data_IF_487275121056
#
_entry.id   IF_487275121056
#
_cell.length_a   1.000
_cell.length_b   1.000
_cell.length_c   1.000
_cell.angle_alpha   90.00
_cell.angle_beta   90.00
_cell.angle_gamma   90.00
#
_symmetry.space_group_name_H-M   'P 1'
#
loop_
_entity.id
_entity.type
_entity.pdbx_description
1 polymer ?
#
# COMPACT_ATOMS: atom_id res chain seq x y z
N UNK A 1 35.87 27.58 32.55
CA UNK A 1 34.87 28.04 34.10
C UNK A 1 33.59 26.99 34.24
N UNK A 2 33.10 25.77 33.61
CA UNK A 2 31.85 25.06 33.70
C UNK A 2 31.91 24.24 35.00
N UNK A 3 33.01 23.52 35.25
CA UNK A 3 33.32 22.52 36.27
C UNK A 3 33.25 22.81 37.89
N UNK A 4 33.57 24.97 37.67
CA UNK A 4 33.30 24.46 39.15
C UNK A 4 32.11 25.02 39.25
N UNK A 5 31.29 25.84 38.73
CA UNK A 5 30.09 26.20 39.19
C UNK A 5 29.08 24.77 39.39
N UNK A 6 29.04 23.69 39.16
CA UNK A 6 28.17 22.44 39.30
C UNK A 6 28.70 22.04 40.57
N UNK A 7 29.44 22.29 41.46
CA UNK A 7 30.42 21.32 42.51
C UNK A 7 29.83 22.51 43.57
N UNK A 8 29.22 23.63 43.44
CA UNK A 8 29.01 24.65 44.31
C UNK A 8 27.30 24.56 44.10
N UNK A 9 26.55 23.91 43.34
CA UNK A 9 25.31 23.69 43.24
C UNK A 9 24.94 22.52 43.71
N UNK A 10 25.72 21.36 44.05
CA UNK A 10 25.83 20.78 44.64
C UNK A 10 25.56 20.03 45.83
N UNK A 11 26.38 21.06 46.43
CA UNK A 11 26.60 21.51 48.10
C UNK A 11 25.47 21.85 48.72
N UNK A 12 24.16 22.70 47.93
CA UNK A 12 22.96 23.38 48.36
C UNK A 12 21.93 22.34 48.16
N UNK A 13 21.94 21.26 47.46
CA UNK A 13 20.37 20.79 47.03
C UNK A 13 20.78 19.41 47.34
N UNK A 14 19.59 19.03 48.45
CA UNK A 14 19.72 17.56 49.13
C UNK A 14 19.51 16.74 48.13
N UNK A 15 20.32 16.10 48.02
CA UNK A 15 20.44 14.68 46.92
C UNK A 15 19.30 14.16 46.38
N UNK A 16 18.44 13.85 47.88
CA UNK A 16 17.22 13.10 48.22
C UNK A 16 16.42 13.89 47.85
N UNK A 17 16.08 15.43 47.57
CA UNK A 17 14.82 16.19 47.09
C UNK A 17 14.98 16.16 45.98
N UNK A 18 16.36 15.76 45.04
CA UNK A 18 16.44 15.76 43.64
C UNK A 18 15.84 14.87 42.84
N UNK A 19 15.91 13.47 43.84
CA UNK A 19 15.82 12.46 43.38
C UNK A 19 14.60 11.98 43.94
N UNK A 20 13.54 12.41 44.66
CA UNK A 20 12.36 12.32 44.57
C UNK A 20 11.24 13.19 43.72
N UNK A 21 11.98 14.46 43.27
CA UNK A 21 11.73 15.25 42.57
C UNK A 21 11.22 14.33 40.84
N UNK A 22 12.43 14.35 40.80
CA UNK A 22 13.10 13.28 39.25
C UNK A 22 11.89 11.93 39.77
N UNK A 23 11.76 10.95 40.55
CA UNK A 23 10.93 9.94 40.43
C UNK A 23 9.43 10.26 40.37
N UNK A 24 9.33 11.65 40.98
CA UNK A 24 7.77 11.76 40.98
C UNK A 24 7.35 12.41 39.57
N UNK A 25 8.09 13.13 39.11
CA UNK A 25 8.53 13.71 37.30
C UNK A 25 8.11 12.32 36.39
N UNK A 26 9.56 11.39 36.59
CA UNK A 26 8.88 10.06 36.08
C UNK A 26 7.36 9.06 36.32
N UNK A 27 7.48 9.56 37.67
CA UNK A 27 6.13 8.79 37.46
C UNK A 27 4.66 9.60 36.91
N UNK A 28 4.55 10.32 36.81
CA UNK A 28 3.49 11.22 35.88
C UNK A 28 4.03 11.11 34.82
N UNK A 29 5.33 11.13 34.36
CA UNK A 29 5.58 11.10 32.84
C UNK A 29 5.49 9.48 31.88
N UNK A 30 4.93 8.85 33.25
CA UNK A 30 4.38 7.75 32.72
C UNK A 30 3.01 7.51 32.51
N UNK A 31 2.36 8.22 33.61
CA UNK A 31 0.84 8.58 33.24
C UNK A 31 -0.01 8.43 32.18
N UNK A 32 1.04 9.39 31.36
CA UNK A 32 0.12 10.28 30.04
C UNK A 32 0.10 8.91 29.07
N UNK A 33 1.46 7.97 28.87
CA UNK A 33 1.73 6.53 27.74
C UNK A 33 0.56 5.68 28.25
N UNK A 34 0.79 5.05 30.22
CA UNK A 34 0.01 4.13 30.89
C UNK A 34 -1.93 4.68 30.45
N UNK A 35 -2.36 5.98 30.57
CA UNK A 35 -3.48 5.94 30.15
C UNK A 35 -3.87 6.09 28.72
N UNK A 36 -2.96 6.46 27.29
CA UNK A 36 -3.28 6.06 26.50
C UNK A 36 -3.20 4.44 26.11
N UNK A 37 -2.73 4.03 26.52
CA UNK A 37 -2.45 2.03 26.52
C UNK A 37 -3.79 1.72 26.93
N UNK A 38 -4.16 2.26 28.50
CA UNK A 38 -5.62 1.78 28.67
C UNK A 38 -6.77 2.08 27.63
N UNK A 39 -6.83 3.84 26.60
CA UNK A 39 -7.62 3.77 26.10
C UNK A 39 -7.54 2.79 24.97
N UNK A 40 -6.61 2.69 24.63
CA UNK A 40 -5.94 1.89 23.54
C UNK A 40 -6.49 0.71 23.72
N UNK A 41 -6.41 -0.11 25.01
CA UNK A 41 -6.81 -1.63 25.11
C UNK A 41 -8.48 -1.39 25.73
N UNK A 42 -9.65 -0.09 26.08
CA UNK A 42 -10.85 -0.29 26.35
C UNK A 42 -11.26 -0.06 24.73
N UNK A 43 -10.60 0.86 23.97
CA UNK A 43 -11.28 0.85 22.31
C UNK A 43 -11.00 -0.20 21.80
N UNK A 44 -9.87 -1.30 21.78
CA UNK A 44 -9.65 -2.78 21.13
C UNK A 44 -10.33 -3.72 21.70
N UNK A 45 -10.58 -3.45 23.30
CA UNK A 45 -11.20 -5.04 23.52
C UNK A 45 -13.07 -4.32 23.29
N UNK A 46 -13.69 -4.00 23.38
CA UNK A 46 -14.59 -3.33 22.99
C UNK A 46 -14.94 -3.22 21.06
N UNK A 47 -14.20 -4.25 20.50
CA UNK A 47 -14.04 -3.87 19.08
C UNK A 47 -15.33 -4.82 18.43
N UNK A 48 -16.03 -4.55 17.85
CA UNK A 48 -17.27 -4.88 17.52
C UNK A 48 -16.50 -6.01 15.86
N UNK A 49 -15.26 -5.43 15.52
CA UNK A 49 -14.68 -6.74 14.32
C UNK A 49 -13.91 -7.87 15.06
N UNK A 50 -14.28 -7.83 16.47
CA UNK A 50 -13.74 -9.84 16.72
C UNK A 50 -14.82 -10.45 16.42
N UNK A 51 -16.44 -9.90 16.09
CA UNK A 51 -17.24 -10.50 14.92
C UNK A 51 -17.22 -10.42 13.51
N UNK A 52 -15.99 -10.37 12.93
CA UNK A 52 -16.44 -9.94 11.45
C UNK A 52 -16.14 -11.66 11.01
N UNK A 53 -17.68 -11.92 11.34
CA UNK A 53 -18.44 -12.77 10.18
C UNK A 53 -18.63 -12.50 9.56
N UNK A 54 -17.73 -13.01 8.13
CA UNK A 54 -17.83 -12.82 6.97
C UNK A 54 -19.07 -13.39 6.37
N UNK A 55 -20.20 -12.56 5.49
CA UNK A 55 -21.31 -13.21 5.30
C UNK A 55 -20.80 -14.59 4.49
N UNK A 56 -21.32 -15.43 5.49
CA UNK A 56 -20.75 -16.92 4.25
C UNK A 56 -21.88 -16.93 2.89
N UNK A 57 -21.22 -16.49 2.19
CA UNK A 57 -21.69 -17.05 0.65
C UNK A 57 -21.21 -18.13 0.70
N UNK A 58 -21.88 -19.04 -0.17
CA UNK A 58 -21.70 -20.61 -0.28
C UNK A 58 -20.57 -21.01 -0.80
N UNK A 59 -20.17 -21.56 0.36
CA UNK A 59 -18.61 -22.09 0.12
C UNK A 59 -18.73 -22.67 -1.45
N UNK A 60 -18.12 -22.21 -2.20
CA UNK A 60 -17.86 -22.57 -3.93
C UNK A 60 -17.02 -23.38 -3.96
N UNK A 61 -17.27 -24.98 -4.16
CA UNK A 61 -16.14 -25.80 -4.40
C UNK A 61 -15.35 -25.49 -5.13
N UNK A 62 -14.15 -25.10 -4.86
CA UNK A 62 -13.11 -24.89 -5.77
C UNK A 62 -11.85 -26.21 -6.12
N UNK A 63 -12.55 -27.22 -5.41
CA UNK A 63 -11.69 -28.71 -5.47
C UNK A 63 -11.63 -28.60 -6.96
N UNK A 64 -12.68 -28.17 -7.85
CA UNK A 64 -12.27 -28.47 -9.15
C UNK A 64 -11.32 -27.61 -9.92
N UNK A 65 -11.05 -26.40 -9.44
CA UNK A 65 -10.05 -25.75 -10.30
C UNK A 65 -8.51 -26.57 -10.65
N UNK A 66 -9.15 -27.57 -11.31
CA UNK A 66 -7.92 -28.54 -11.89
C UNK A 66 -8.15 -28.48 -13.47
N UNK A 67 -7.23 -26.84 -13.97
CA UNK A 67 -6.97 -26.98 -15.47
C UNK A 67 -5.59 -27.43 -15.28
N UNK A 68 -4.95 -28.36 -16.65
CA UNK A 68 -3.75 -29.04 -16.47
C UNK A 68 -3.13 -28.16 -16.51
N UNK A 69 -2.94 -26.74 -17.22
CA UNK A 69 -2.51 -25.40 -16.90
C UNK A 69 -2.01 -25.08 -15.72
N UNK A 70 -0.85 -24.27 -15.06
CA UNK A 70 -1.22 -23.13 -13.73
C UNK A 70 0.27 -22.09 -14.36
N UNK A 71 -0.66 -21.19 -15.04
CA UNK A 71 0.54 -20.04 -15.30
C UNK A 71 1.06 -19.71 -14.05
N UNK A 72 2.03 -19.31 -13.97
CA UNK A 72 2.39 -18.38 -12.64
C UNK A 72 1.41 -16.91 -13.12
N UNK A 73 1.40 -16.80 -11.48
CA UNK A 73 0.76 -15.34 -11.46
C UNK A 73 1.35 -14.12 -10.34
N UNK A 74 1.30 -13.07 -11.35
CA UNK A 74 2.42 -11.18 -10.74
C UNK A 74 1.14 -10.72 -10.57
N UNK A 75 0.97 -10.11 -9.29
CA UNK A 75 -0.16 -9.02 -8.63
C UNK A 75 1.09 -8.26 -8.34
N UNK A 76 0.66 -7.00 -9.41
CA UNK A 76 2.33 -6.10 -9.32
C UNK A 76 0.95 -4.65 -8.81
N UNK A 77 1.27 -3.95 -7.64
CA UNK A 77 0.86 -2.71 -7.04
C UNK A 77 1.51 -1.74 -7.16
N UNK A 78 0.96 -0.66 -7.83
CA UNK A 78 2.04 0.84 -8.10
C UNK A 78 1.19 1.68 -6.80
N UNK A 79 1.09 1.50 -5.59
CA UNK A 79 0.44 2.71 -5.01
C UNK A 79 0.65 4.42 -5.28
N UNK A 80 -0.80 4.26 -5.10
CA UNK A 80 -1.24 5.34 -5.65
C UNK A 80 -1.07 6.36 -7.26
N UNK A 81 -0.69 4.99 -8.27
CA UNK A 81 -0.73 5.81 -9.65
C UNK A 81 -1.86 6.08 -10.11
N UNK A 82 -1.76 7.02 -10.37
CA UNK A 82 -3.14 8.09 -11.32
C UNK A 82 -3.24 7.03 -12.74
N UNK A 83 -4.72 7.01 -13.27
CA UNK A 83 -5.29 6.55 -14.84
C UNK A 83 -4.22 8.06 -15.53
N UNK A 84 -4.42 7.83 -17.09
CA UNK A 84 -3.37 8.65 -17.88
C UNK A 84 -4.21 10.22 -18.38
N UNK A 85 -5.69 10.05 -18.09
CA UNK A 85 -6.40 11.44 -18.00
C UNK A 85 -6.27 12.15 -16.93
N UNK A 86 -6.38 11.76 -15.63
CA UNK A 86 -5.86 12.22 -14.28
C UNK A 86 -4.50 12.82 -14.60
N UNK A 87 -3.40 11.90 -15.11
CA UNK A 87 -1.89 12.45 -15.21
C UNK A 87 -1.77 13.52 -16.04
N UNK A 88 -2.28 13.44 -17.28
CA UNK A 88 -2.82 15.05 -18.38
C UNK A 88 -3.28 15.79 -17.60
N UNK A 89 -4.43 15.77 -16.59
CA UNK A 89 -5.15 17.19 -16.33
C UNK A 89 -4.50 17.66 -15.24
N UNK A 90 -4.16 16.98 -14.45
CA UNK A 90 -4.02 17.27 -12.90
C UNK A 90 -2.31 17.55 -12.66
N UNK A 91 -1.36 16.67 -13.30
CA UNK A 91 -0.06 16.66 -13.38
C UNK A 91 0.46 16.88 -14.82
N UNK A 92 0.18 17.42 -15.56
CA UNK A 92 0.51 17.37 -16.52
C UNK A 92 1.67 16.88 -17.34
N UNK A 93 1.15 15.80 -17.01
CA UNK A 93 2.11 14.53 -17.19
C UNK A 93 1.25 13.51 -18.41
N UNK A 94 2.12 13.29 -19.81
CA UNK A 94 1.61 12.65 -20.73
C UNK A 94 2.14 10.98 -20.59
N UNK A 95 1.37 10.24 -20.15
CA UNK A 95 2.01 8.71 -19.87
C UNK A 95 1.66 7.74 -21.66
N UNK A 96 1.64 8.45 -22.21
CA UNK A 96 1.38 7.62 -23.78
C UNK A 96 2.01 6.63 -23.96
N UNK A 97 3.56 6.87 -23.94
CA UNK A 97 4.85 5.83 -24.12
C UNK A 97 5.13 4.91 -23.24
N UNK A 98 4.31 5.13 -22.27
CA UNK A 98 3.82 3.69 -21.07
C UNK A 98 3.27 3.08 -21.50
N UNK A 99 2.52 3.45 -21.51
CA UNK A 99 0.81 2.62 -22.14
C UNK A 99 1.10 1.90 -23.24
N UNK A 100 1.25 2.45 -24.13
CA UNK A 100 2.31 1.94 -25.70
C UNK A 100 3.36 0.82 -25.18
N UNK A 101 3.95 0.97 -24.62
CA UNK A 101 4.98 0.40 -24.18
C UNK A 101 4.29 -1.39 -23.57
N UNK A 102 3.44 -1.19 -22.90
CA UNK A 102 2.38 -2.26 -22.27
C UNK A 102 1.57 -2.77 -23.39
N UNK A 103 1.08 -1.99 -24.01
CA UNK A 103 0.26 -2.65 -24.92
C UNK A 103 1.06 -3.47 -25.76
N UNK A 104 2.05 -2.86 -26.56
CA UNK A 104 3.56 -3.59 -27.28
C UNK A 104 3.88 -4.90 -26.85
N UNK A 105 3.56 -5.33 -25.50
CA UNK A 105 3.71 -6.48 -24.70
C UNK A 105 2.67 -7.48 -24.44
N UNK A 106 1.51 -6.93 -24.97
CA UNK A 106 0.40 -7.73 -25.36
C UNK A 106 -0.84 -7.00 -23.91
N UNK A 107 -0.29 -6.05 -23.10
CA UNK A 107 -1.67 -6.11 -22.23
C UNK A 107 -2.49 -5.32 -22.81
N UNK A 108 -3.80 -5.39 -22.18
CA UNK A 108 -5.14 -5.17 -22.02
C UNK A 108 -4.82 -3.85 -20.87
N UNK A 109 -5.29 -2.27 -21.48
CA UNK A 109 -5.14 -1.47 -20.71
C UNK A 109 -6.59 -1.10 -20.25
N UNK A 110 -6.93 -1.18 -19.07
CA UNK A 110 -8.47 -0.47 -18.79
C UNK A 110 -8.44 0.93 -18.81
N UNK A 111 -8.83 1.62 -19.91
CA UNK A 111 -8.26 2.84 -19.79
C UNK A 111 -9.60 4.00 -18.89
N UNK A 112 -10.74 3.12 -18.39
CA UNK A 112 -11.68 3.93 -17.77
C UNK A 112 -11.92 2.68 -16.22
N UNK A 113 -10.83 2.51 -16.12
CA UNK A 113 -10.67 1.58 -14.40
C UNK A 113 -11.08 3.01 -13.51
N UNK A 114 -11.39 2.42 -12.35
CA UNK A 114 -11.60 2.89 -11.12
C UNK A 114 -10.98 1.87 -10.31
N UNK A 115 -10.46 2.70 -8.98
CA UNK A 115 -10.32 1.84 -7.86
C UNK A 115 -11.92 1.51 -6.95
N UNK A 116 -12.56 0.51 -6.45
CA UNK A 116 -13.33 0.53 -5.52
C UNK A 116 -13.33 0.91 -3.85
N UNK A 117 -12.27 1.22 -3.97
CA UNK A 117 -11.78 1.70 -2.44
C UNK A 117 -10.62 3.36 -2.24
N UNK A 118 -10.89 4.10 -1.89
CA UNK A 118 -10.05 5.29 -1.76
C UNK A 118 -8.86 5.24 -0.95
N UNK A 119 -8.84 3.66 0.04
CA UNK A 119 -7.83 3.16 1.06
C UNK A 119 -6.91 2.34 0.41
N UNK A 120 -5.89 2.16 0.86
CA UNK A 120 -5.16 0.82 0.21
C UNK A 120 -5.70 -0.41 0.75
N UNK A 121 -6.07 -0.39 2.18
CA UNK A 121 -5.96 -2.05 2.91
C UNK A 121 -7.37 -2.53 2.39
N UNK A 122 -8.23 -1.10 2.11
CA UNK A 122 -9.43 -1.67 1.68
C UNK A 122 -9.71 -2.42 0.68
N UNK A 123 -9.33 -1.45 -0.32
CA UNK A 123 -8.72 -1.44 -2.07
C UNK A 123 -8.58 -2.88 -1.96
N UNK A 124 -7.34 -3.19 -1.41
CA UNK A 124 -6.70 -4.78 -1.39
C UNK A 124 -7.39 -5.55 -1.04
N UNK A 125 -7.89 -5.41 0.07
CA UNK A 125 -8.87 -6.41 0.37
C UNK A 125 -10.19 -6.96 -0.12
N UNK A 126 -10.58 -5.84 -0.77
CA UNK A 126 -11.25 -5.80 -1.88
C UNK A 126 -11.38 -6.95 -3.06
N UNK A 127 -9.92 -6.17 -3.83
CA UNK A 127 -10.07 -7.08 -4.90
C UNK A 127 -9.21 -8.82 -4.75
N UNK A 128 -8.37 -8.68 -3.60
CA UNK A 128 -8.20 -10.21 -3.16
C UNK A 128 -9.07 -10.98 -2.72
N UNK A 129 -10.23 -10.44 -2.24
CA UNK A 129 -11.61 -11.32 -2.00
C UNK A 129 -12.49 -11.38 -2.90
N UNK A 130 -12.38 -10.60 -4.27
CA UNK A 130 -13.28 -10.36 -5.35
C UNK A 130 -14.61 -10.52 -4.04
N UNK A 131 -14.70 -9.60 -3.53
CA UNK A 131 -15.57 -8.92 -2.81
C UNK A 131 -16.16 -7.48 -2.70
N UNK A 132 -17.09 -6.75 -2.20
CA UNK A 132 -17.19 -5.38 -1.93
C UNK A 132 -17.27 -5.99 0.04
N UNK A 133 -16.65 -4.25 0.28
CA UNK A 133 -16.09 -4.68 2.10
C UNK A 133 -17.37 -3.93 2.42
N UNK A 134 -18.27 -3.44 1.73
CA UNK A 134 -19.56 -2.18 2.29
C UNK A 134 -20.26 -2.64 3.45
N UNK A 135 -20.77 -4.22 3.72
CA UNK A 135 -20.90 -4.51 5.34
C UNK A 135 -19.93 -3.87 6.54
N UNK A 136 -18.78 -3.39 6.43
CA UNK A 136 -18.17 -3.10 7.38
C UNK A 136 -18.43 -1.27 7.77
N UNK A 137 -19.38 -1.06 7.23
CA UNK A 137 -20.13 -0.07 7.45
C UNK A 137 -20.18 0.19 8.35
N UNK A 138 -21.05 -0.91 8.97
CA UNK A 138 -21.18 -1.01 10.51
C UNK A 138 -19.92 -0.80 11.76
N UNK A 139 -18.85 -0.67 11.33
CA UNK A 139 -18.04 -0.20 12.26
C UNK A 139 -17.99 0.88 12.16
N UNK A 140 -18.25 2.29 11.09
CA UNK A 140 -18.38 3.64 11.24
C UNK A 140 -18.71 4.16 12.60
N UNK A 141 -17.80 5.01 12.99
CA UNK A 141 -17.58 5.83 13.90
C UNK A 141 -17.74 5.00 15.78
N UNK A 142 -17.54 3.61 15.14
CA UNK A 142 -17.48 2.52 15.95
C UNK A 142 -15.35 1.82 16.44
N UNK A 143 -14.76 2.23 15.37
CA UNK A 143 -13.72 1.56 15.57
C UNK A 143 -12.50 2.06 13.83
N UNK A 144 -11.29 2.21 14.58
CA UNK A 144 -10.46 3.01 13.58
C UNK A 144 -9.16 1.87 13.97
N UNK A 145 -9.16 0.45 14.15
CA UNK A 145 -8.59 -0.66 14.00
C UNK A 145 -8.72 -1.28 12.31
N UNK A 146 -7.39 -1.25 11.97
CA UNK A 146 -7.43 -1.82 10.53
C UNK A 146 -7.03 -3.14 10.25
N UNK A 147 -6.30 -3.45 11.77
CA UNK A 147 -5.61 -4.98 11.80
C UNK A 147 -6.62 -6.62 10.86
N UNK A 148 -7.87 -5.86 11.52
CA UNK A 148 -8.13 -7.08 10.79
C UNK A 148 -8.53 -6.93 8.91
N UNK A 149 -8.21 -5.95 8.71
CA UNK A 149 -8.40 -5.72 6.74
C UNK A 149 -6.72 -6.21 6.39
N UNK A 150 -5.27 -6.49 7.50
CA UNK A 150 -4.50 -7.03 6.86
C UNK A 150 -4.98 -8.47 6.85
N UNK A 151 -5.36 -9.08 8.01
CA UNK A 151 -6.01 -10.19 7.83
C UNK A 151 -6.91 -10.85 6.73
N UNK A 152 -7.78 -9.84 6.21
CA UNK A 152 -8.26 -10.31 5.41
C UNK A 152 -7.38 -10.28 3.99
N UNK A 153 -6.39 -9.59 3.09
CA UNK A 153 -5.43 -9.20 2.34
C UNK A 153 -4.65 -10.83 2.97
N UNK A 154 -4.14 -11.04 3.89
CA UNK A 154 -2.86 -12.24 3.95
C UNK A 154 -4.02 -13.35 3.98
N UNK A 155 -5.08 -13.83 4.70
CA UNK A 155 -6.21 -14.82 4.32
C UNK A 155 -6.69 -14.55 3.09
N UNK A 156 -6.83 -14.18 2.32
CA UNK A 156 -7.55 -13.61 1.56
C UNK A 156 -7.82 -15.00 0.40
N UNK A 157 -8.91 -15.23 -0.07
CA UNK A 157 -9.47 -16.16 -1.20
C UNK A 157 -8.76 -16.35 -2.33
N UNK A 158 -8.08 -15.36 -2.76
CA UNK A 158 -6.93 -15.56 -3.56
C UNK A 158 -6.09 -16.29 -3.36
N UNK A 159 -5.27 -16.29 -2.23
CA UNK A 159 -4.58 -17.22 -1.56
C UNK A 159 -4.64 -18.51 -1.40
N UNK A 160 -6.16 -18.28 -0.59
CA UNK A 160 -6.71 -19.16 -0.23
C UNK A 160 -6.95 -21.09 -1.43
N UNK A 161 -7.30 -20.38 -2.38
CA UNK A 161 -7.70 -21.03 -3.27
C UNK A 161 -6.88 -21.58 -4.13
N UNK A 162 -5.20 -20.44 -4.48
CA UNK A 162 -4.17 -20.68 -5.06
C UNK A 162 -3.42 -21.65 -4.39
N UNK A 163 -3.35 -21.37 -2.87
CA UNK A 163 -2.43 -22.74 -2.26
C UNK A 163 -3.41 -24.25 -2.49
N UNK A 164 -4.32 -23.85 -2.44
CA UNK A 164 -5.47 -25.33 -2.97
C UNK A 164 -5.02 -25.74 -4.20
N UNK A 165 -5.01 -25.23 -4.68
CA UNK A 165 -4.63 -25.31 -6.44
C UNK A 165 -2.97 -25.70 -6.44
N UNK A 166 -1.98 -25.35 -5.28
CA UNK A 166 -0.74 -25.69 -5.49
C UNK A 166 0.42 -25.02 -5.97
N UNK A 167 -0.31 -24.26 -5.78
CA UNK A 167 0.77 -22.48 -6.02
C UNK A 167 1.02 -22.32 -4.96
N UNK A 168 2.58 -21.71 -4.82
CA UNK A 168 3.67 -21.36 -3.63
C UNK A 168 3.39 -19.84 -3.98
N UNK A 169 2.85 -18.96 -2.41
CA UNK A 169 2.61 -17.63 -2.27
C UNK A 169 3.73 -17.10 -1.92
N UNK A 170 4.25 -15.91 -2.59
CA UNK A 170 5.42 -15.04 -2.22
C UNK A 170 4.47 -13.55 -2.35
N UNK A 171 5.17 -13.12 -1.13
CA UNK A 171 4.98 -11.50 -1.11
C UNK A 171 5.82 -10.75 -0.64
N UNK A 172 5.87 -9.41 -1.18
CA UNK A 172 6.23 -8.03 -0.67
C UNK A 172 6.03 -6.72 -0.63
N UNK A 173 6.25 -6.41 -0.05
CA UNK A 173 5.08 -5.28 0.44
C UNK A 173 5.53 -4.76 1.98
N UNK A 174 5.68 -3.42 2.64
CA UNK A 174 5.83 -2.96 3.87
C UNK A 174 5.21 -3.06 4.84
N UNK A 175 4.33 -1.42 4.26
CA UNK A 175 3.03 -1.33 5.29
C UNK A 175 2.15 -1.87 5.96
N UNK A 176 1.91 -2.47 4.87
CA UNK A 176 1.07 -3.38 5.53
C UNK A 176 0.93 -4.85 6.27
N UNK A 177 2.40 -5.67 6.56
CA UNK A 177 2.36 -6.64 6.61
C UNK A 177 3.51 -6.86 7.70
N UNK A 178 4.14 -5.86 8.31
CA UNK A 178 5.18 -5.78 8.44
C UNK A 178 5.29 -6.63 10.13
N UNK A 179 4.06 -6.96 10.70
CA UNK A 179 3.90 -7.37 11.89
C UNK A 179 3.81 -8.75 11.79
N UNK A 180 3.19 -9.10 10.68
CA UNK A 180 2.27 -10.44 10.05
C UNK A 180 3.15 -11.68 9.72
N UNK A 181 4.06 -12.32 10.60
CA UNK A 181 4.95 -13.32 10.01
C UNK A 181 3.88 -14.76 9.92
N UNK A 182 3.50 -15.43 8.93
CA UNK A 182 2.73 -16.58 8.28
C UNK A 182 4.30 -17.18 7.51
N UNK A 183 4.09 -18.37 8.35
CA UNK A 183 5.65 -19.35 7.61
C UNK A 183 5.19 -19.99 6.26
N UNK A 184 3.99 -20.17 5.66
CA UNK A 184 3.53 -20.43 4.27
C UNK A 184 3.73 -19.33 3.48
N UNK A 185 4.07 -18.31 3.53
CA UNK A 185 4.49 -16.88 2.63
C UNK A 185 5.99 -16.79 3.07
N UNK A 186 6.48 -16.86 1.59
CA UNK A 186 7.95 -16.35 1.98
C UNK A 186 8.09 -15.27 1.52
N UNK A 187 8.03 -14.22 2.93
CA UNK A 187 8.54 -12.88 2.75
C UNK A 187 10.11 -12.76 2.04
N UNK A 188 10.08 -11.11 1.23
CA UNK A 188 11.35 -10.69 0.99
C UNK A 188 11.28 -9.26 1.51
N UNK A 189 12.15 -9.79 2.58
CA UNK A 189 12.72 -8.26 3.24
C UNK A 189 14.56 -7.99 2.46
N UNK A 190 13.81 -6.78 2.42
CA UNK A 190 15.55 -5.95 2.46
C UNK A 190 16.64 -6.51 3.21
N UNK A 191 17.75 -6.46 3.04
CA UNK A 191 18.48 -6.80 4.33
C UNK A 191 18.29 -6.11 5.51
N UNK A 192 18.20 -7.07 6.47
CA UNK A 192 17.82 -6.84 8.10
C UNK A 192 18.51 -5.48 8.59
N UNK A 193 19.54 -4.35 8.04
CA UNK A 193 20.00 -2.81 8.34
C UNK A 193 18.68 -2.12 8.96
N UNK A 194 17.70 -2.38 8.14
CA UNK A 194 16.59 -1.34 8.13
C UNK A 194 15.90 -1.62 9.44
N UNK A 195 15.77 -0.37 10.72
CA UNK A 195 14.93 -0.29 11.37
C UNK A 195 13.93 0.03 11.13
N UNK A 196 12.99 -1.27 12.26
CA UNK A 196 11.78 -1.54 12.31
C UNK A 196 11.06 -0.01 12.66
N UNK A 197 9.55 -0.04 12.32
CA UNK A 197 8.85 0.87 12.82
C UNK A 197 8.49 1.09 14.12
N UNK A 198 8.67 0.66 14.43
CA UNK A 198 9.01 0.48 16.22
C UNK A 198 10.41 0.95 16.76
N UNK A 199 11.54 0.25 16.28
CA UNK A 199 12.60 1.00 16.40
C UNK A 199 12.98 2.43 16.09
N UNK A 200 12.24 2.98 14.96
CA UNK A 200 12.35 4.47 14.42
C UNK A 200 11.84 4.89 15.66
N UNK A 201 10.42 4.65 15.97
CA UNK A 201 9.40 5.16 16.80
C UNK A 201 10.27 5.30 18.57
N UNK A 202 11.20 4.13 18.65
CA UNK A 202 11.56 4.36 20.03
C UNK A 202 12.37 5.01 20.34
N UNK A 203 13.33 5.36 18.84
CA UNK A 203 14.53 6.17 19.19
C UNK A 203 14.00 7.65 19.27
N UNK A 204 12.91 8.12 18.22
CA UNK A 204 12.55 9.38 18.44
C UNK A 204 11.82 9.66 19.61
N UNK A 205 11.39 8.72 20.68
CA UNK A 205 10.50 8.64 22.29
C UNK A 205 11.86 8.86 23.05
N UNK A 206 13.06 8.54 22.87
CA UNK A 206 13.88 8.51 24.18
C UNK A 206 14.95 9.35 23.97
N UNK A 207 15.77 9.77 24.39
CA UNK A 207 17.08 10.61 24.86
C UNK A 207 17.64 10.97 23.14
N UNK A 208 17.50 9.84 22.76
CA UNK A 208 17.98 10.06 20.85
C UNK A 208 17.57 11.58 20.17
N UNK A 209 16.06 11.43 20.71
CA UNK A 209 15.74 12.48 19.96
C UNK A 209 16.36 13.74 20.15
N UNK A 210 17.52 14.03 21.43
CA UNK A 210 18.33 15.43 21.92
C UNK A 210 19.44 15.09 20.27
N UNK A 211 19.60 14.00 20.12
CA UNK A 211 21.09 13.55 19.45
C UNK A 211 20.93 13.81 17.98
N UNK A 212 19.27 13.35 17.12
CA UNK A 212 18.55 14.06 16.58
C UNK A 212 18.88 15.22 16.42
N UNK A 213 17.83 16.13 16.65
CA UNK A 213 17.36 17.89 16.97
C UNK A 213 18.86 18.34 17.07
N UNK A 214 20.09 17.98 17.82
CA UNK A 214 21.64 18.17 17.42
C UNK A 214 21.78 17.95 16.21
N UNK A 215 21.60 17.48 15.40
CA UNK A 215 22.10 17.29 14.00
C UNK A 215 23.25 15.91 14.25
N UNK A 216 23.39 15.37 15.44
CA UNK A 216 24.59 14.28 15.71
C UNK A 216 24.49 13.38 14.91
N UNK A 217 22.91 12.80 14.54
CA UNK A 217 22.35 11.54 13.93
C UNK A 217 20.92 12.02 13.19
N UNK A 218 21.55 11.82 11.46
CA UNK A 218 20.49 11.93 10.75
C UNK A 218 19.52 10.73 10.41
N UNK A 219 18.53 10.86 11.51
CA UNK A 219 17.75 9.62 10.96
C UNK A 219 16.71 9.57 9.79
N UNK A 220 16.22 10.80 9.10
CA UNK A 220 15.58 11.26 8.22
C UNK A 220 16.14 10.44 7.07
N UNK A 221 17.53 10.84 6.22
CA UNK A 221 18.39 10.15 5.63
C UNK A 221 17.89 8.67 5.55
N UNK A 222 18.35 7.99 6.63
CA UNK A 222 18.40 6.72 6.99
C UNK A 222 16.75 5.65 6.08
N UNK A 223 15.40 7.00 6.63
CA UNK A 223 14.06 6.48 6.51
C UNK A 223 13.64 6.66 4.86
N UNK A 224 14.50 7.39 4.32
CA UNK A 224 14.14 7.73 2.58
C UNK A 224 15.14 6.71 2.29
N UNK A 225 16.30 6.60 2.04
CA UNK A 225 17.02 5.67 1.79
C UNK A 225 16.81 4.07 1.81
N UNK A 226 16.30 3.89 3.15
CA UNK A 226 15.71 2.72 3.30
C UNK A 226 14.13 2.29 2.05
N UNK A 227 13.25 3.31 2.63
CA UNK A 227 12.01 3.27 1.31
C UNK A 227 12.64 3.49 -0.40
N UNK A 228 13.61 4.03 -0.39
CA UNK A 228 14.14 3.67 -2.27
C UNK A 228 14.40 2.27 -1.98
N UNK A 229 15.31 1.64 -1.14
CA UNK A 229 15.99 0.60 -1.35
C UNK A 229 14.57 -0.67 -1.26
N UNK A 230 13.28 -0.48 -0.89
CA UNK A 230 12.30 -1.29 -0.65
C UNK A 230 12.10 -1.43 -1.99
N UNK A 231 11.54 -0.05 -2.33
CA UNK A 231 11.00 0.34 -3.67
C UNK A 231 11.66 -0.71 -4.83
N UNK A 232 13.21 -0.59 -4.80
CA UNK A 232 13.92 -1.25 -6.19
C UNK A 232 14.34 -2.98 -5.27
N UNK A 233 13.84 -3.01 -4.57
CA UNK A 233 13.71 -4.70 -3.66
C UNK A 233 12.31 -5.56 -4.49
N UNK A 234 11.47 -4.58 -4.72
CA UNK A 234 9.85 -5.07 -4.78
C UNK A 234 10.02 -5.70 -6.25
N UNK A 235 10.28 -4.53 -7.07
CA UNK A 235 10.61 -5.18 -8.54
C UNK A 235 11.95 -6.27 -8.78
N UNK A 236 12.75 -5.91 -8.45
CA UNK A 236 14.08 -7.01 -7.98
C UNK A 236 13.30 -8.53 -7.58
N UNK A 237 12.41 -8.42 -6.25
CA UNK A 237 12.09 -9.84 -6.18
C UNK A 237 11.15 -10.26 -7.23
N UNK A 238 10.13 -9.38 -7.93
CA UNK A 238 9.55 -10.29 -8.97
C UNK A 238 10.47 -10.36 -10.14
N UNK A 239 11.44 -9.81 -10.44
CA UNK A 239 12.16 -10.39 -11.55
C UNK A 239 13.16 -11.73 -11.31
N UNK A 240 13.74 -11.82 -9.99
CA UNK A 240 14.36 -13.28 -9.76
C UNK A 240 13.32 -14.43 -9.46
N UNK A 241 11.93 -13.93 -9.01
CA UNK A 241 11.12 -15.16 -9.07
C UNK A 241 11.11 -15.69 -10.58
N UNK A 242 10.87 -15.34 -11.38
CA UNK A 242 10.29 -15.30 -12.96
C UNK A 242 11.04 -16.54 -13.38
N UNK A 243 12.16 -17.02 -12.97
CA UNK A 243 12.84 -18.37 -12.93
C UNK A 243 12.64 -19.34 -12.02
N UNK A 244 11.96 -19.04 -10.97
CA UNK A 244 11.80 -20.25 -9.61
C UNK A 244 10.82 -21.08 -10.35
N UNK A 245 10.92 -22.38 -9.26
CA UNK A 245 10.04 -23.33 -9.64
C UNK A 245 8.27 -22.72 -9.49
N UNK A 246 7.63 -22.98 -10.27
CA UNK A 246 5.73 -22.92 -10.92
C UNK A 246 5.04 -24.04 -10.30
N UNK A 247 3.70 -23.86 -10.10
CA UNK A 247 3.05 -22.47 -9.85
C UNK A 247 3.49 -21.75 -8.57
N UNK A 248 3.40 -20.11 -8.75
CA UNK A 248 3.49 -19.17 -8.20
C UNK A 248 2.68 -18.49 -8.43
N UNK A 249 1.96 -17.56 -7.16
CA UNK A 249 1.62 -16.29 -7.13
C UNK A 249 2.47 -15.23 -6.25
N UNK A 250 2.77 -14.68 -6.66
CA UNK A 250 3.96 -13.53 -7.17
C UNK A 250 3.22 -11.75 -6.14
N UNK A 251 2.88 -11.11 -5.41
CA UNK A 251 2.25 -10.87 -5.02
C UNK A 251 3.06 -9.24 -4.62
N UNK A 252 2.83 -8.19 -4.96
CA UNK A 252 4.35 -6.98 -4.78
C UNK A 252 3.40 -5.58 -4.53
N UNK A 253 3.21 -5.50 -3.53
CA UNK A 253 2.61 -3.82 -3.53
C UNK A 253 4.12 -3.16 -2.92
N UNK A 254 4.19 -1.99 -4.29
CA UNK A 254 5.54 -1.17 -4.43
C UNK A 254 4.83 0.48 -3.82
N UNK A 255 5.32 0.58 -2.83
CA UNK A 255 4.52 2.33 -2.22
C UNK A 255 5.38 3.36 -3.29
N UNK A 256 4.96 3.41 -4.62
CA UNK A 256 5.65 4.09 -5.47
C UNK A 256 4.27 4.03 -6.81
N UNK A 257 4.09 5.35 -7.45
CA UNK A 257 4.59 6.73 -7.01
C UNK A 257 3.97 7.47 -5.94
N UNK A 258 3.94 6.30 -4.87
CA UNK A 258 3.12 7.68 -3.83
C UNK A 258 3.98 7.77 -2.87
N UNK A 259 3.60 9.06 -2.20
CA UNK A 259 5.01 9.99 -1.66
C UNK A 259 5.51 8.90 -0.62
N UNK A 260 6.69 8.84 0.23
CA UNK A 260 7.37 9.79 -0.12
C UNK A 260 8.17 10.19 -1.29
N UNK A 261 8.53 11.08 -1.65
CA UNK A 261 9.05 10.85 -3.43
C UNK A 261 10.79 11.04 -2.64
N UNK A 262 11.54 9.91 -3.36
CA UNK A 262 12.65 9.22 -3.33
C UNK A 262 13.25 9.21 -4.39
N UNK A 263 12.91 9.60 -5.65
CA UNK A 263 14.15 9.23 -7.06
C UNK A 263 13.09 10.86 -7.78
N UNK A 264 14.40 11.08 -8.44
CA UNK A 264 14.21 11.83 -9.70
C UNK A 264 14.01 11.14 -10.87
N UNK A 265 13.79 11.55 -11.63
CA UNK A 265 13.12 11.27 -13.58
C UNK A 265 13.92 10.20 -14.02
N UNK A 266 15.56 10.08 -13.17
CA UNK A 266 16.25 9.01 -13.66
C UNK A 266 16.64 8.50 -12.96
N UNK A 267 16.26 8.04 -11.59
CA UNK A 267 16.22 7.23 -10.54
C UNK A 267 17.29 8.01 -9.12
N UNK A 268 17.75 8.59 -9.76
CA UNK A 268 18.67 9.43 -8.83
C UNK A 268 17.98 9.77 -7.12
N UNK A 269 18.87 9.51 -6.23
CA UNK A 269 18.18 9.39 -5.00
C UNK A 269 17.99 11.31 -4.65
N UNK A 270 16.82 11.46 -4.09
CA UNK A 270 16.45 12.87 -3.61
C UNK A 270 15.72 12.46 -2.02
N UNK A 271 16.31 13.69 -1.93
CA UNK A 271 16.16 13.73 0.08
C UNK A 271 15.42 15.17 0.46
N UNK A 272 14.19 15.34 0.62
CA UNK A 272 13.79 16.50 1.30
C UNK A 272 14.26 17.00 2.41
N UNK A 273 14.23 18.25 2.43
CA UNK A 273 14.60 19.12 3.42
C UNK A 273 13.86 18.96 5.01
N UNK A 274 12.81 18.07 5.07
CA UNK A 274 11.65 17.70 5.88
C UNK A 274 11.59 16.55 6.32
N UNK A 275 11.26 15.94 7.59
CA UNK A 275 11.34 14.81 8.11
C UNK A 275 10.45 13.65 7.33
N UNK A 276 10.88 12.48 7.05
CA UNK A 276 9.89 11.52 6.63
C UNK A 276 8.15 10.77 6.87
N UNK A 277 7.59 11.56 5.72
CA UNK A 277 6.28 11.05 5.88
C UNK A 277 5.72 10.24 4.67
N UNK A 278 5.15 9.30 4.85
CA UNK A 278 4.48 8.47 3.76
C UNK A 278 3.01 9.21 3.98
N UNK A 279 2.31 10.26 4.18
CA UNK A 279 0.93 10.55 4.35
C UNK A 279 1.15 11.86 3.75
N UNK A 280 -0.17 11.75 2.54
CA UNK A 280 -0.03 12.52 1.23
C UNK A 280 -0.68 14.16 1.73
N UNK A 281 -1.41 14.68 2.64
CA UNK A 281 -1.73 15.82 3.23
C UNK A 281 -0.60 16.33 3.83
N UNK A 282 0.63 16.11 4.63
CA UNK A 282 1.18 15.99 5.08
C UNK A 282 2.66 17.02 4.15
N UNK A 283 2.57 16.22 2.83
CA UNK A 283 3.41 16.85 1.73
C UNK A 283 2.82 17.58 0.86
N UNK A 284 1.36 17.39 0.84
CA UNK A 284 0.72 18.77 0.41
C UNK A 284 0.67 19.84 1.05
N UNK A 285 0.69 20.16 2.36
CA UNK A 285 0.52 21.14 3.24
C UNK A 285 2.15 22.14 3.17
N UNK A 286 3.23 21.39 2.82
CA UNK A 286 4.03 22.24 2.56
C UNK A 286 4.42 22.38 1.15
N UNK A 287 3.18 22.79 -0.04
CA UNK A 287 2.85 22.78 -1.17
C UNK A 287 2.78 21.98 -2.47
N UNK A 288 1.65 22.77 -3.36
CA UNK A 288 1.27 21.48 -4.42
C UNK A 288 1.49 21.56 -4.92
N UNK A 289 2.72 22.15 -5.20
CA UNK A 289 4.17 21.91 -6.54
C UNK A 289 4.53 21.18 -6.60
N UNK A 290 5.52 21.12 -5.05
CA UNK A 290 5.99 20.41 -4.72
C UNK A 290 5.70 18.95 -4.99
N UNK A 291 4.53 18.81 -4.25
CA UNK A 291 3.92 17.10 -4.41
C UNK A 291 3.93 17.12 -6.06
N UNK A 292 3.34 17.93 -7.05
CA UNK A 292 3.33 18.05 -8.32
C UNK A 292 4.36 17.28 -9.22
N UNK A 293 5.21 17.90 -8.97
CA UNK A 293 6.72 17.87 -9.15
C UNK A 293 7.09 16.61 -9.18
N UNK A 294 7.25 16.58 -7.54
CA UNK A 294 8.04 15.12 -7.12
C UNK A 294 7.36 13.93 -8.32
N UNK A 295 6.33 13.69 -7.72
CA UNK A 295 5.15 12.85 -8.05
C UNK A 295 5.41 12.05 -9.41
N UNK A 296 5.79 13.76 -10.69
CA UNK A 296 6.07 12.99 -12.13
C UNK A 296 6.89 12.83 -12.47
N UNK A 297 8.25 12.94 -11.21
CA UNK A 297 9.83 13.05 -11.26
C UNK A 297 9.96 10.87 -11.15
N UNK A 298 9.33 10.74 -9.86
CA UNK A 298 9.21 9.27 -9.41
C UNK A 298 8.37 8.59 -10.27
N UNK A 299 7.26 9.40 -11.15
CA UNK A 299 6.09 8.31 -11.90
C UNK A 299 7.10 8.23 -13.23
N UNK A 300 8.15 9.09 -14.00
CA UNK A 300 9.34 8.69 -14.97
C UNK A 300 9.90 7.49 -14.63
N UNK A 301 10.56 7.59 -13.66
CA UNK A 301 11.52 6.69 -13.12
C UNK A 301 10.52 5.16 -12.85
N UNK A 302 9.49 5.26 -12.41
CA UNK A 302 8.44 4.02 -11.64
C UNK A 302 8.33 3.25 -13.13
N UNK A 303 8.12 4.10 -14.17
CA UNK A 303 7.70 3.28 -15.51
C UNK A 303 8.59 2.83 -15.85
N UNK A 304 9.46 3.42 -16.21
CA UNK A 304 11.14 2.49 -16.36
C UNK A 304 11.45 1.46 -15.63
N UNK A 305 11.80 1.24 -14.60
CA UNK A 305 11.63 -0.31 -13.18
C UNK A 305 10.63 -0.80 -13.60
N UNK A 306 9.10 -0.55 -14.11
CA UNK A 306 7.98 -1.25 -14.37
C UNK A 306 8.51 -1.73 -15.88
N UNK A 307 8.55 -1.22 -16.93
CA UNK A 307 8.94 -2.11 -18.21
C UNK A 307 10.35 -3.08 -18.55
N UNK A 308 11.15 -2.64 -17.36
CA UNK A 308 12.00 -3.36 -17.12
C UNK A 308 11.85 -4.74 -16.57
N UNK A 309 11.15 -4.94 -15.47
CA UNK A 309 11.20 -6.02 -14.64
C UNK A 309 9.22 -6.70 -15.17
N UNK A 310 9.10 -6.41 -15.88
CA UNK A 310 7.51 -7.09 -17.00
C UNK A 310 8.63 -7.79 -18.23
N UNK A 311 9.57 -7.39 -18.68
CA UNK A 311 10.50 -7.69 -19.85
C UNK A 311 11.33 -8.94 -19.49
N UNK A 312 11.68 -8.54 -17.81
CA UNK A 312 12.60 -9.85 -17.79
C UNK A 312 11.79 -10.60 -17.07
N UNK A 313 10.68 -10.77 -16.53
CA UNK A 313 9.64 -11.65 -15.77
C UNK A 313 9.53 -12.23 -17.21
N UNK A 314 8.69 -11.70 -18.56
CA UNK A 314 8.15 -12.50 -19.68
C UNK A 314 9.68 -13.08 -20.17
N UNK A 315 10.86 -12.76 -20.56
CA UNK A 315 11.77 -13.17 -20.90
C UNK A 315 12.24 -14.70 -19.74
N UNK A 316 12.21 -14.53 -18.78
CA UNK A 316 12.49 -15.38 -17.54
C UNK A 316 11.40 -16.45 -17.11
N UNK A 317 9.98 -16.47 -17.57
CA UNK A 317 9.21 -17.13 -17.26
C UNK A 317 9.51 -18.51 -18.00
N UNK A 318 9.74 -19.96 -17.39
CA UNK A 318 9.52 -20.93 -18.41
C UNK A 318 8.15 -21.39 -19.16
N UNK A 319 6.74 -20.64 -18.87
CA UNK A 319 5.46 -19.64 -19.93
C UNK A 319 4.61 -18.81 -19.51
N UNK A 320 4.15 -18.51 -20.53
CA UNK A 320 3.21 -16.92 -20.19
C UNK A 320 2.74 -17.11 -18.96
N UNK A 321 3.10 -15.84 -18.00
CA UNK A 321 2.72 -15.56 -16.88
C UNK A 321 1.44 -14.94 -17.31
N UNK A 322 0.63 -14.91 -16.26
CA UNK A 322 -0.95 -13.84 -15.63
C UNK A 322 -0.04 -12.67 -15.38
N UNK A 323 0.19 -11.13 -15.57
CA UNK A 323 0.33 -10.15 -15.09
C UNK A 323 -0.58 -9.41 -14.69
N UNK A 324 -1.09 -8.98 -13.65
CA UNK A 324 -1.99 -7.96 -12.90
C UNK A 324 -1.04 -6.86 -12.75
N UNK A 325 -1.03 -5.43 -13.09
CA UNK A 325 -0.35 -4.54 -13.17
C UNK A 325 -1.59 -3.81 -12.41
N UNK A 326 -1.47 -2.66 -11.38
CA UNK A 326 -2.65 -2.02 -10.95
C UNK A 326 -2.20 -1.63 -9.97
N UNK A 327 -2.92 -0.12 -9.91
CA UNK A 327 -3.00 1.00 -8.75
C UNK A 327 -4.16 0.16 -7.93
N UNK A 328 -4.00 0.91 -6.18
CA UNK A 328 -4.65 0.44 -5.40
C UNK A 328 -5.82 1.40 -5.34
N UNK A 329 -5.20 3.03 -5.35
CA UNK A 329 -5.93 3.88 -5.50
C UNK A 329 -4.81 4.99 -6.03
N UNK A 330 -5.52 6.11 -6.73
CA UNK A 330 -5.04 7.16 -7.42
C UNK A 330 -3.93 8.59 -6.17
N UNK A 331 -3.58 9.25 -6.82
CA UNK A 331 -2.62 10.13 -5.73
C UNK A 331 -3.57 11.06 -5.12
N UNK A 332 -2.99 12.07 -3.53
CA UNK A 332 -3.82 12.79 -3.04
C UNK A 332 -3.21 14.44 -3.32
N UNK A 333 -2.85 14.76 -4.37
CA UNK A 333 -2.49 15.83 -4.63
C UNK A 333 -3.64 16.89 -3.90
N UNK A 334 -4.88 16.80 -4.57
CA UNK A 334 -5.97 17.27 -4.31
C UNK A 334 -6.97 16.77 -2.91
N UNK A 335 -6.31 15.82 -2.36
CA UNK A 335 -6.92 15.44 -1.11
C UNK A 335 -7.58 16.29 -0.09
N UNK A 336 -8.64 16.51 0.04
CA UNK A 336 -9.99 17.06 0.71
C UNK A 336 -10.42 16.35 2.49
N UNK A 337 -10.51 16.44 3.23
CA UNK A 337 -11.23 15.74 4.07
C UNK A 337 -12.93 16.03 4.15
N UNK A 338 -13.12 17.07 2.90
CA UNK A 338 -14.82 17.13 2.14
C UNK A 338 -14.75 16.39 0.87
N UNK A 339 -15.84 15.22 0.64
CA UNK A 339 -16.18 14.82 -1.11
C UNK A 339 -15.88 15.87 -1.47
N UNK A 340 -14.99 16.01 -2.29
CA UNK A 340 -15.47 17.00 -3.79
C UNK A 340 -15.04 15.98 -4.99
N UNK A 341 -15.46 16.86 -6.28
CA UNK A 341 -15.39 15.80 -7.35
C UNK A 341 -13.91 16.00 -8.26
N UNK A 342 -13.06 16.71 -7.63
CA UNK A 342 -11.49 16.63 -8.37
C UNK A 342 -11.21 15.82 -7.23
N UNK A 343 -10.69 15.97 -5.89
CA UNK A 343 -10.13 14.98 -5.00
C UNK A 343 -10.94 13.93 -5.39
N UNK A 344 -11.93 13.14 -5.86
CA UNK A 344 -12.61 11.76 -5.85
C UNK A 344 -12.18 11.50 -6.92
N UNK A 345 -12.06 12.12 -8.20
CA UNK A 345 -11.43 11.81 -9.38
C UNK A 345 -10.26 11.87 -9.73
N UNK A 346 -9.54 12.35 -8.79
CA UNK A 346 -7.79 11.86 -8.57
C UNK A 346 -7.70 10.27 -7.69
N UNK A 347 -8.20 10.21 -6.77
CA UNK A 347 -8.00 9.55 -5.77
C UNK A 347 -8.72 8.13 -6.28
N UNK A 348 -10.00 7.76 -7.29
CA UNK A 348 -10.07 7.04 -7.47
C UNK A 348 -9.83 6.28 -9.35
N UNK A 349 -9.37 7.43 -9.71
CA UNK A 349 -8.79 6.69 -11.29
C UNK A 349 -7.72 6.21 -11.14
N UNK A 350 -7.57 4.87 -11.63
CA UNK A 350 -6.26 4.26 -11.46
C UNK A 350 -5.71 3.72 -12.79
N UNK A 351 -4.58 3.45 -12.68
CA UNK A 351 -3.82 2.50 -13.55
C UNK A 351 -4.35 1.40 -13.11
N UNK A 352 -4.39 0.09 -14.38
CA UNK A 352 -4.76 -1.28 -14.29
C UNK A 352 -4.71 -1.75 -15.77
N UNK A 353 -3.74 -2.44 -15.70
CA UNK A 353 -3.36 -3.18 -17.13
C UNK A 353 -2.95 -5.09 -16.99
N UNK A 354 -3.36 -5.64 -17.65
CA UNK A 354 -3.72 -6.98 -17.82
C UNK A 354 -2.71 -7.68 -18.85
N UNK A 355 -1.65 -8.59 -18.13
CA UNK A 355 -1.80 -9.40 -19.24
C UNK A 355 -2.38 -10.82 -19.14
N UNK A 356 -3.25 -11.60 -19.64
CA UNK A 356 -3.87 -12.62 -19.76
C UNK A 356 -3.87 -13.52 -21.09
N UNK A 357 -4.26 -14.84 -20.32
CA UNK A 357 -4.35 -15.75 -22.14
C UNK A 357 -5.86 -14.95 -22.43
N UNK A 358 -6.01 -15.20 -24.29
CA UNK A 358 -7.15 -14.56 -24.99
C UNK A 358 -8.52 -14.85 -24.31
N UNK A 359 -8.76 -15.90 -23.84
CA UNK A 359 -10.31 -16.22 -23.16
C UNK A 359 -10.62 -14.96 -22.24
N UNK A 360 -9.18 -15.12 -21.01
CA UNK A 360 -10.01 -14.21 -20.21
C UNK A 360 -9.42 -12.66 -20.23
N UNK A 361 -8.68 -12.00 -21.37
CA UNK A 361 -8.60 -10.90 -21.65
C UNK A 361 -9.64 -10.89 -22.59
N UNK A 362 -10.30 -11.26 -23.08
CA UNK A 362 -12.46 -10.98 -23.62
C UNK A 362 -13.19 -11.06 -23.19
N UNK A 363 -12.55 -11.31 -21.54
CA UNK A 363 -13.83 -11.00 -20.61
C UNK A 363 -13.68 -9.44 -20.28
N UNK A 364 -12.58 -8.96 -20.59
CA UNK A 364 -11.89 -7.33 -19.81
C UNK A 364 -12.56 -6.40 -20.53
N UNK A 365 -13.48 -5.12 -19.81
CA UNK A 365 -14.01 -4.15 -20.21
C UNK A 365 -12.84 -2.57 -19.81
N UNK A 366 -12.92 -2.04 -20.60
CA UNK A 366 -12.48 -0.66 -20.03
C UNK A 366 -13.02 -0.01 -19.25
N UNK A 367 -13.89 -0.14 -18.53
CA UNK A 367 -14.11 0.07 -17.12
C UNK A 367 -14.38 -1.01 -16.00
N UNK A 368 -13.47 -2.18 -16.42
CA UNK A 368 -13.31 -3.04 -15.12
C UNK A 368 -12.38 -2.32 -14.44
N UNK A 369 -13.26 -3.18 -12.80
CA UNK A 369 -12.22 -2.36 -11.05
C UNK A 369 -11.88 -3.41 -10.67
N UNK A 370 -10.77 -3.08 -9.91
CA UNK A 370 -9.87 -4.32 -9.29
C UNK A 370 -10.78 -5.45 -8.45
N UNK A 371 -11.96 -5.29 -8.10
CA UNK A 371 -12.65 -6.31 -7.32
C UNK A 371 -13.15 -7.43 -8.59
N UNK A 372 -12.80 -7.12 -9.76
CA UNK A 372 -13.49 -8.26 -10.73
C UNK A 372 -12.14 -8.72 -11.54
N UNK A 373 -10.92 -8.22 -11.09
CA UNK A 373 -9.67 -8.63 -11.80
C UNK A 373 -9.47 -10.37 -11.29
N UNK A 374 -9.84 -10.92 -10.14
CA UNK A 374 -9.43 -12.00 -9.99
C UNK A 374 -10.80 -12.87 -10.32
N UNK A 375 -12.11 -12.03 -10.33
CA UNK A 375 -13.07 -12.75 -10.70
C UNK A 375 -12.92 -13.57 -12.62
N UNK A 376 -12.30 -12.27 -13.03
CA UNK A 376 -12.41 -12.90 -14.37
C UNK A 376 -11.03 -13.98 -14.74
N UNK A 377 -10.03 -13.87 -14.18
CA UNK A 377 -9.13 -15.05 -13.92
C UNK A 377 -9.71 -16.04 -13.31
N UNK A 378 -10.11 -16.42 -12.59
CA UNK A 378 -10.90 -17.73 -11.89
C UNK A 378 -11.61 -18.01 -12.96
N UNK A 379 -12.98 -17.51 -13.57
CA UNK A 379 -13.55 -18.09 -14.19
C UNK A 379 -13.27 -18.43 -15.43
N UNK A 380 -12.02 -17.62 -15.78
CA UNK A 380 -11.50 -17.96 -17.26
C UNK A 380 -10.62 -18.74 -17.47
N UNK A 381 -9.70 -18.81 -16.62
CA UNK A 381 -8.59 -19.69 -16.67
C UNK A 381 -8.66 -20.85 -15.53
N UNK A 382 -9.46 -21.13 -14.72
CA UNK A 382 -9.74 -22.06 -13.82
C UNK A 382 -11.29 -22.57 -13.82
N UNK A 383 -11.43 -22.39 -14.76
CA UNK A 383 -12.92 -23.04 -14.91
C UNK A 383 -13.93 -22.50 -13.63
N UNK A 384 -13.97 -21.39 -13.22
CA UNK A 384 -14.84 -20.96 -12.32
C UNK A 384 -16.41 -19.83 -12.76
N UNK A 385 -17.08 -19.64 -11.65
CA UNK A 385 -18.18 -19.12 -12.46
C UNK A 385 -18.72 -18.00 -11.71
N UNK A 386 -17.77 -17.08 -10.95
CA UNK A 386 -18.21 -15.96 -9.96
C UNK A 386 -19.03 -15.11 -11.15
N UNK A 387 -19.07 -14.71 -12.21
CA UNK A 387 -19.44 -13.37 -13.24
C UNK A 387 -18.99 -12.40 -12.24
N UNK A 388 -18.98 -11.47 -13.27
CA UNK A 388 -18.57 -10.05 -12.97
C UNK A 388 -19.33 -9.06 -11.64
N UNK A 389 -18.99 -8.43 -10.86
CA UNK A 389 -19.83 -7.59 -10.20
C UNK A 389 -20.16 -6.25 -10.94
N UNK A 390 -20.96 -5.31 -10.28
CA UNK A 390 -21.06 -4.06 -10.94
C UNK A 390 -20.19 -3.35 -10.13
N UNK A 391 -19.63 -2.19 -11.29
CA UNK A 391 -18.55 -1.12 -11.27
C UNK A 391 -19.25 -0.30 -10.16
N UNK A 392 -18.63 -0.59 -8.91
CA UNK A 392 -19.03 0.35 -7.94
C UNK A 392 -17.55 1.36 -7.15
N UNK A 393 -17.70 1.92 -6.76
CA UNK A 393 -16.80 2.58 -6.13
C UNK A 393 -17.28 3.37 -4.89
N UNK A 394 -16.27 3.23 -3.27
CA UNK A 394 -16.95 3.90 -2.02
C UNK A 394 -15.40 4.79 -2.13
N UNK A 395 -15.67 6.18 -1.77
CA UNK A 395 -15.15 6.95 -1.08
C UNK A 395 -15.29 7.13 0.39
N UNK A 396 -13.96 7.12 1.41
CA UNK A 396 -13.85 7.73 3.00
C UNK A 396 -12.65 8.31 3.71
N UNK A 397 -12.63 8.52 4.06
CA UNK A 397 -11.55 9.76 4.69
C UNK A 397 -10.90 8.49 5.60
N UNK A 398 -9.39 9.06 5.78
CA UNK A 398 -8.52 8.59 6.86
C UNK A 398 -8.89 8.28 7.73
N UNK A 399 -9.73 9.51 8.28
CA UNK A 399 -10.11 9.68 10.04
C UNK A 399 -11.88 9.16 10.18
N UNK A 400 -12.46 8.42 8.81
CA UNK A 400 -13.46 7.72 8.85
C UNK A 400 -13.82 6.64 7.28
N UNK A 401 -12.67 5.95 7.93
CA UNK A 401 -12.25 5.33 7.29
C UNK A 401 -13.27 3.85 6.53
N UNK A 402 -14.66 3.43 7.66
CA UNK A 402 -15.39 3.02 7.10
C UNK A 402 -17.08 3.86 6.86
N UNK A 403 -16.87 5.12 6.91
CA UNK A 403 -17.99 5.71 6.56
C UNK A 403 -17.72 5.80 4.83
N UNK A 404 -18.71 4.78 4.18
CA UNK A 404 -18.46 4.77 2.58
C UNK A 404 -19.66 5.62 2.12
N UNK A 405 -19.09 6.42 0.62
CA UNK A 405 -19.75 7.07 0.07
C UNK A 405 -20.05 6.63 -0.86
N UNK A 406 -20.77 5.96 -1.78
CA UNK A 406 -20.44 5.62 -3.05
C UNK A 406 -20.78 7.13 -3.73
N UNK A 407 -19.41 6.90 -4.72
CA UNK A 407 -19.33 7.43 -6.11
C UNK A 407 -19.76 7.26 -7.42
N UNK A 408 -20.19 7.74 -8.21
CA UNK A 408 -20.45 7.54 -9.45
C UNK A 408 -19.74 7.57 -10.21
N UNK A 409 -19.50 6.00 -11.49
CA UNK A 409 -18.23 5.81 -12.21
C UNK A 409 -18.73 6.83 -13.55
N UNK A 410 -18.89 7.53 -13.53
CA UNK A 410 -19.19 8.70 -14.78
C UNK A 410 -18.49 9.62 -15.08
N UNK A 411 -17.38 9.37 -14.60
CA UNK A 411 -15.84 10.24 -14.80
C UNK A 411 -15.30 9.81 -16.03
N UNK A 412 -15.72 9.55 -17.18
CA UNK A 412 -15.50 9.51 -18.43
C UNK A 412 -14.04 10.82 -19.03
N UNK A 413 -13.24 10.58 -19.35
CA UNK A 413 -12.92 11.85 -20.13
C UNK A 413 -13.16 12.60 -21.11
N UNK A 414 -13.46 13.90 -20.51
CA UNK A 414 -14.29 15.02 -21.04
C UNK A 414 -15.60 15.43 -20.18
N UNK A 415 -16.22 14.25 -19.46
CA UNK A 415 -17.30 14.81 -18.46
C UNK A 415 -16.85 16.14 -16.99
N UNK A 416 -17.61 17.40 -17.15
CA UNK A 416 -17.29 18.19 -16.42
C UNK A 416 -17.20 18.15 -14.45
#
# INVERSE_FOLDING_TARGET
MGIVSSHWLWRRVRPQLITNILNLSSALALLIPLYGLITFWHSTSADPMETWSRPVNQAEDFSRLAGDIKPDIYYIILDGYARADVLQEVYAFDNTEFLDALRSRGFFVAELSHSNYSQTQLSLASSLNFEYLDYLSFASGRSTNRDPLGGLILESRVRSWLEEAGYQFFLSGEYLFAEIRDPAIVFFEPNQTALTTFESLLLESCMFEILVDTGQVDISNYTYQTHREKILNGFAMAERLASSTSPKFVFVHIIAPHPPFVFDQNGDPIQPDWEYTIFDDNIVTRGIDNYIDGYRNQLAYINTLTIEAIDNILDQSPSPPIIILQADHGPGSLYSATVDTSCVKERLSILNAYLLPPEAEAALGPTITPVNSFRVIFDAVFGGSLGQLPNVSYFSTNDKEFEFVIVPNSWAPGSP
#
